data_IF_658939149621
#
_entry.id   IF_658939149621
#
_cell.length_a   1.000
_cell.length_b   1.000
_cell.length_c   1.000
_cell.angle_alpha   90.00
_cell.angle_beta   90.00
_cell.angle_gamma   90.00
#
_symmetry.space_group_name_H-M   'P 1'
#
loop_
_entity.id
_entity.type
_entity.pdbx_description
1 polymer ?
#
# COMPACT_ATOMS: atom_id res chain seq x y z
N UNK A 1 22.15 33.32 2.15
CA UNK A 1 21.58 32.44 2.79
C UNK A 1 21.22 31.52 1.59
N UNK A 2 21.64 30.30 0.89
CA UNK A 2 21.23 29.71 -0.13
C UNK A 2 19.89 28.68 0.49
N UNK A 3 19.19 28.83 0.18
CA UNK A 3 17.93 27.68 0.05
C UNK A 3 18.35 26.45 -0.22
N UNK A 4 19.14 25.34 0.46
CA UNK A 4 19.49 24.25 0.10
C UNK A 4 18.27 23.46 0.42
N UNK A 5 17.04 23.43 -0.35
CA UNK A 5 16.25 22.31 -0.46
C UNK A 5 17.01 21.16 -0.48
N UNK A 6 17.40 20.60 0.58
CA UNK A 6 17.89 19.18 0.73
C UNK A 6 16.45 18.22 0.72
N UNK A 7 16.62 17.35 -0.19
CA UNK A 7 15.56 16.38 -0.82
C UNK A 7 15.87 15.14 0.53
N UNK A 8 13.86 15.20 1.11
CA UNK A 8 14.03 14.05 2.35
C UNK A 8 14.88 12.71 1.62
N UNK A 9 15.78 12.07 1.76
CA UNK A 9 16.49 10.82 1.93
C UNK A 9 15.60 9.79 1.92
N UNK A 10 14.44 9.53 2.57
CA UNK A 10 13.63 8.57 2.77
C UNK A 10 12.45 8.73 2.28
N UNK A 11 12.18 7.31 1.75
CA UNK A 11 10.61 7.62 0.75
C UNK A 11 9.24 7.77 1.91
N UNK A 12 9.42 7.63 3.01
CA UNK A 12 8.54 7.22 3.89
C UNK A 12 7.47 6.50 4.10
N UNK A 13 6.07 6.75 3.32
CA UNK A 13 5.26 5.20 3.04
C UNK A 13 5.20 5.09 1.79
N UNK A 14 5.88 5.59 0.45
CA UNK A 14 6.22 5.77 -0.15
C UNK A 14 7.49 4.39 -1.23
N UNK A 15 6.85 3.60 -1.70
CA UNK A 15 7.75 2.81 -2.35
C UNK A 15 9.61 3.34 -2.84
N UNK A 16 10.76 3.00 -2.79
CA UNK A 16 11.77 3.20 -3.62
C UNK A 16 11.26 3.01 -5.09
N UNK A 17 11.36 4.18 -5.61
CA UNK A 17 11.23 4.13 -7.30
C UNK A 17 12.47 3.55 -7.72
N UNK A 18 12.49 2.82 -9.27
CA UNK A 18 13.10 2.56 -10.19
C UNK A 18 14.11 3.82 -11.00
N UNK A 19 15.57 3.88 -10.11
CA UNK A 19 16.53 5.43 -10.47
C UNK A 19 16.89 5.77 -12.04
N UNK A 20 16.42 4.92 -12.80
CA UNK A 20 16.44 5.03 -13.89
C UNK A 20 14.72 6.19 -14.68
N UNK A 21 13.51 5.92 -13.44
CA UNK A 21 12.57 6.56 -13.73
C UNK A 21 12.17 7.46 -12.70
N UNK A 22 12.92 7.59 -12.18
CA UNK A 22 12.75 8.80 -10.93
C UNK A 22 13.75 9.91 -11.00
N UNK A 23 12.91 11.17 -11.04
CA UNK A 23 13.56 12.54 -10.85
C UNK A 23 14.86 12.73 -9.57
N UNK A 24 14.37 12.12 -8.80
CA UNK A 24 15.22 11.83 -6.98
C UNK A 24 15.16 10.71 -6.82
N UNK A 25 16.72 10.51 -7.23
CA UNK A 25 17.56 9.39 -6.68
C UNK A 25 17.80 8.82 -4.96
N UNK A 26 16.53 8.10 -4.83
CA UNK A 26 16.95 7.65 -3.04
C UNK A 26 17.81 6.76 -3.24
N UNK A 27 18.89 6.46 -2.31
CA UNK A 27 19.61 5.97 -1.24
C UNK A 27 18.44 4.62 -1.20
N UNK A 28 18.70 3.58 -1.77
CA UNK A 28 18.21 2.24 -1.39
C UNK A 28 19.33 1.36 -0.47
N UNK A 29 19.05 1.17 0.43
CA UNK A 29 20.12 0.57 1.60
C UNK A 29 19.52 -0.34 2.56
N UNK A 30 20.31 -1.48 3.31
CA UNK A 30 19.49 -2.10 4.34
C UNK A 30 19.09 -3.23 3.81
N UNK A 31 19.49 -3.60 1.95
CA UNK A 31 18.56 -5.16 1.62
C UNK A 31 19.46 -5.38 0.66
N UNK A 32 20.83 -5.33 0.56
CA UNK A 32 21.67 -5.44 -0.48
C UNK A 32 22.14 -7.06 -0.85
N UNK A 33 22.23 -7.82 0.22
CA UNK A 33 21.98 -9.04 0.37
C UNK A 33 20.99 -9.97 -0.11
N UNK A 34 19.77 -8.98 -0.22
CA UNK A 34 18.24 -9.86 -0.45
C UNK A 34 18.37 -9.49 -1.68
N UNK A 35 18.54 -8.34 -2.63
CA UNK A 35 18.43 -7.72 -3.79
C UNK A 35 19.65 -8.51 -4.35
N UNK A 36 21.24 -9.08 -4.03
CA UNK A 36 22.02 -10.15 -4.96
C UNK A 36 21.33 -11.38 -4.80
N UNK A 37 20.69 -11.93 -3.90
CA UNK A 37 19.96 -13.45 -3.96
C UNK A 37 18.91 -13.58 -4.68
N UNK A 38 18.02 -12.31 -4.64
CA UNK A 38 16.79 -12.34 -5.17
C UNK A 38 16.98 -12.08 -6.87
N UNK A 39 18.35 -11.23 -7.29
CA UNK A 39 18.83 -11.50 -8.81
C UNK A 39 19.29 -12.72 -8.85
N UNK A 40 20.06 -13.69 -8.40
CA UNK A 40 20.53 -14.70 -8.45
C UNK A 40 19.62 -15.69 -9.03
N UNK A 41 18.14 -15.86 -8.14
CA UNK A 41 17.80 -16.77 -8.70
C UNK A 41 16.64 -16.34 -9.40
N UNK A 42 16.68 -15.06 -9.66
CA UNK A 42 15.89 -14.77 -11.26
C UNK A 42 17.02 -14.96 -12.38
N UNK A 43 18.08 -14.85 -12.30
CA UNK A 43 19.13 -15.24 -13.25
C UNK A 43 19.03 -16.92 -13.68
N UNK A 44 19.38 -17.51 -12.30
CA UNK A 44 19.02 -18.89 -12.57
C UNK A 44 17.77 -20.13 -12.87
N UNK A 45 16.33 -19.01 -12.62
CA UNK A 45 15.32 -19.22 -13.10
C UNK A 45 14.32 -18.56 -13.79
N UNK A 46 13.52 -19.00 -15.14
CA UNK A 46 12.71 -18.95 -15.62
C UNK A 46 11.00 -18.29 -15.14
N UNK A 47 10.75 -18.38 -13.76
CA UNK A 47 10.01 -18.48 -12.97
C UNK A 47 10.35 -18.20 -11.47
N UNK A 48 10.51 -17.23 -11.00
CA UNK A 48 9.98 -16.63 -9.71
C UNK A 48 9.26 -16.17 -8.83
N UNK A 49 8.72 -17.00 -7.73
CA UNK A 49 7.51 -15.79 -6.91
C UNK A 49 8.41 -15.49 -5.46
N UNK A 50 8.35 -13.97 -5.25
CA UNK A 50 8.53 -12.95 -4.34
C UNK A 50 7.78 -13.35 -3.42
N UNK A 51 7.03 -13.59 -2.67
CA UNK A 51 6.58 -13.57 -1.49
C UNK A 51 6.67 -12.69 0.31
N UNK A 52 6.14 -11.89 0.74
CA UNK A 52 6.03 -11.58 1.88
C UNK A 52 5.35 -11.11 2.62
N UNK A 53 5.25 -11.02 3.99
CA UNK A 53 4.14 -9.73 4.38
C UNK A 53 4.05 -8.19 4.13
N UNK A 54 2.66 -8.17 4.36
CA UNK A 54 2.80 -6.34 3.15
C UNK A 54 3.44 -5.86 4.46
N UNK A 55 3.95 -4.42 3.57
CA UNK A 55 5.25 -3.60 4.06
C UNK A 55 6.36 -3.92 4.11
N UNK A 56 6.68 -5.22 4.28
CA UNK A 56 8.42 -5.77 4.11
C UNK A 56 8.78 -5.05 3.02
N UNK A 57 8.71 -4.18 1.70
CA UNK A 57 9.65 -3.23 0.71
C UNK A 57 9.75 -4.34 -0.62
N UNK A 58 8.86 -5.47 -0.96
CA UNK A 58 9.05 -6.28 -2.21
C UNK A 58 9.22 -5.03 -3.55
N UNK A 59 8.13 -4.37 -3.81
CA UNK A 59 8.47 -3.57 -5.01
C UNK A 59 9.41 -2.27 -4.62
N UNK A 60 10.15 -2.03 -3.59
CA UNK A 60 11.10 -1.22 -3.19
C UNK A 60 12.00 -1.98 -3.39
N UNK A 61 12.54 -3.19 -3.10
CA UNK A 61 13.42 -4.28 -3.02
C UNK A 61 13.75 -4.34 -4.67
N UNK A 62 12.59 -4.63 -5.32
CA UNK A 62 12.53 -4.92 -7.26
C UNK A 62 13.08 -3.63 -7.67
N UNK A 63 12.29 -2.60 -7.70
CA UNK A 63 12.36 -0.92 -8.09
C UNK A 63 13.78 -0.88 -8.27
N UNK A 64 14.24 -0.75 -6.77
CA UNK A 64 15.44 0.22 -6.37
C UNK A 64 16.47 -1.05 -5.77
N UNK A 65 16.19 -2.28 -5.85
CA UNK A 65 17.98 -3.33 -5.45
C UNK A 65 17.88 -3.94 -6.33
N UNK A 66 16.39 -4.65 -7.21
CA UNK A 66 16.92 -5.83 -7.97
C UNK A 66 17.27 -5.37 -9.70
N UNK A 67 16.31 -4.34 -9.90
CA UNK A 67 16.31 -4.14 -11.32
C UNK A 67 17.56 -3.62 -11.57
N UNK A 68 18.17 -2.35 -11.25
CA UNK A 68 19.28 -1.81 -11.26
C UNK A 68 20.58 -2.69 -11.38
N UNK A 69 20.49 -4.04 -10.66
CA UNK A 69 21.60 -4.67 -10.66
C UNK A 69 21.42 -5.73 -11.89
N UNK A 70 20.27 -6.40 -12.79
CA UNK A 70 19.41 -6.42 -13.58
C UNK A 70 20.20 -6.46 -14.86
N UNK A 71 19.99 -5.14 -14.82
CA UNK A 71 20.29 -4.33 -15.91
C UNK A 71 21.60 -4.12 -16.60
N UNK A 72 22.71 -3.87 -15.38
CA UNK A 72 24.11 -4.64 -15.64
C UNK A 72 24.45 -5.66 -16.35
N UNK A 73 23.26 -6.99 -16.07
CA UNK A 73 23.79 -8.31 -16.82
C UNK A 73 22.45 -8.58 -17.83
N UNK A 74 22.20 -7.18 -18.53
CA UNK A 74 21.60 -6.78 -20.25
C UNK A 74 20.30 -7.41 -19.92
N UNK A 75 19.35 -7.48 -18.62
CA UNK A 75 18.26 -7.90 -18.64
C UNK A 75 17.04 -6.52 -18.72
N UNK A 76 16.57 -6.22 -19.40
CA UNK A 76 15.33 -5.47 -19.52
C UNK A 76 14.48 -5.53 -18.29
N UNK A 77 14.09 -5.45 -17.37
CA UNK A 77 13.23 -5.60 -16.35
C UNK A 77 12.16 -4.07 -16.36
N UNK A 78 11.03 -5.17 -16.40
CA UNK A 78 9.67 -4.22 -16.42
C UNK A 78 8.35 -5.21 -15.36
N UNK A 79 8.18 -4.04 -14.67
CA UNK A 79 7.11 -4.00 -13.54
C UNK A 79 5.73 -3.77 -14.32
N UNK A 80 5.06 -4.55 -14.02
CA UNK A 80 3.11 -4.70 -14.44
C UNK A 80 2.11 -5.04 -13.39
N UNK A 81 1.51 -3.91 -12.63
CA UNK A 81 0.79 -4.42 -12.12
C UNK A 81 -0.64 -4.83 -12.89
N UNK A 82 -0.99 -5.68 -13.46
CA UNK A 82 -2.04 -6.56 -13.54
C UNK A 82 -3.28 -6.01 -13.37
N UNK A 83 -3.39 -5.61 -12.14
CA UNK A 83 -4.64 -5.16 -11.99
C UNK A 83 -5.24 -3.85 -11.92
N UNK A 84 -3.97 -3.20 -12.43
CA UNK A 84 -3.74 -1.27 -12.60
C UNK A 84 -4.05 -1.31 -14.07
N UNK A 85 -2.78 -1.92 -15.00
CA UNK A 85 -2.24 -2.04 -16.26
C UNK A 85 -2.83 -2.52 -17.30
N UNK A 86 -4.02 -3.31 -17.01
CA UNK A 86 -4.42 -4.63 -17.90
C UNK A 86 -5.71 -4.16 -17.99
N UNK A 87 -6.39 -2.75 -17.62
CA UNK A 87 -7.63 -2.47 -17.59
C UNK A 87 -7.94 -2.42 -19.12
N UNK A 88 -9.37 -2.65 -19.44
CA UNK A 88 -9.83 -2.51 -20.95
C UNK A 88 -8.87 -3.74 -21.93
N UNK A 89 -7.75 -4.41 -21.42
CA UNK A 89 -6.98 -5.51 -22.31
C UNK A 89 -6.46 -6.55 -21.62
N UNK A 90 -6.64 -7.52 -22.51
CA UNK A 90 -5.60 -8.99 -22.14
C UNK A 90 -4.55 -8.77 -21.13
N UNK A 91 -4.03 -9.69 -20.48
CA UNK A 91 -3.19 -9.46 -19.73
C UNK A 91 -1.72 -9.62 -20.56
N UNK A 92 -1.99 -10.63 -21.78
CA UNK A 92 -1.08 -10.50 -22.78
C UNK A 92 -0.39 -9.34 -23.94
N UNK A 93 -1.73 -8.27 -24.21
CA UNK A 93 -1.47 -7.27 -24.54
C UNK A 93 -0.63 -6.20 -23.63
N UNK A 94 -0.91 -6.39 -22.31
CA UNK A 94 -0.78 -5.38 -21.15
C UNK A 94 1.10 -5.47 -21.49
N UNK A 95 0.82 -6.83 -21.28
CA UNK A 95 2.79 -7.30 -21.13
C UNK A 95 3.31 -6.96 -22.44
N UNK A 96 3.11 -6.98 -23.78
CA UNK A 96 3.72 -6.46 -24.68
C UNK A 96 3.69 -5.54 -24.85
N UNK A 97 2.64 -4.55 -24.15
CA UNK A 97 2.85 -2.74 -24.65
C UNK A 97 3.76 -2.03 -23.54
N UNK A 98 3.64 -3.07 -22.07
CA UNK A 98 4.62 -2.22 -21.15
C UNK A 98 6.29 -3.08 -21.91
N UNK A 99 6.40 -4.00 -22.35
CA UNK A 99 7.64 -4.03 -22.79
C UNK A 99 8.11 -3.13 -23.94
N UNK A 100 7.29 -3.20 -24.67
CA UNK A 100 7.41 -1.94 -25.99
C UNK A 100 7.81 -0.60 -25.04
N UNK A 101 6.63 0.04 -24.29
CA UNK A 101 6.64 1.15 -23.61
C UNK A 101 8.37 1.00 -22.64
N UNK A 102 8.99 0.11 -22.12
CA UNK A 102 9.87 -0.28 -21.48
C UNK A 102 11.32 0.72 -22.16
N UNK A 103 10.97 -0.29 -23.61
CA UNK A 103 12.26 -0.29 -24.31
C UNK A 103 12.33 1.67 -25.09
N UNK A 104 11.71 2.10 -25.30
CA UNK A 104 10.95 3.25 -25.68
C UNK A 104 12.15 4.04 -25.78
N UNK A 105 13.03 4.76 -26.38
CA UNK A 105 13.94 5.85 -26.21
C UNK A 105 15.19 5.38 -25.64
N UNK A 106 15.12 3.82 -24.97
CA UNK A 106 15.95 3.11 -25.00
C UNK A 106 16.96 1.88 -26.44
N UNK A 107 16.01 1.33 -27.41
CA UNK A 107 16.39 0.34 -28.04
C UNK A 107 15.10 0.38 -28.73
N UNK A 108 15.01 -0.81 -29.84
CA UNK A 108 14.19 -1.06 -30.57
C UNK A 108 14.18 -3.15 -30.03
N UNK A 109 12.85 -3.28 -31.13
CA UNK A 109 12.37 -4.68 -31.33
C UNK A 109 12.67 -5.26 -32.71
N UNK A 110 13.83 -6.58 -33.02
CA UNK A 110 13.52 -6.76 -34.27
C UNK A 110 12.86 -8.59 -34.50
N UNK A 111 12.20 -8.29 -35.89
CA UNK A 111 11.24 -9.11 -35.80
C UNK A 111 11.87 -10.55 -36.37
N UNK A 112 11.88 -11.93 -35.82
CA UNK A 112 12.51 -13.07 -36.92
C UNK A 112 11.32 -13.63 -37.09
N UNK A 113 11.25 -13.92 -38.59
CA UNK A 113 9.96 -15.13 -39.19
C UNK A 113 9.95 -16.00 -39.02
N UNK A 114 10.74 -16.63 -38.40
CA UNK A 114 10.66 -18.27 -37.81
C UNK A 114 9.08 -19.12 -37.12
N UNK A 115 8.36 -17.96 -36.15
CA UNK A 115 7.78 -18.77 -35.46
C UNK A 115 6.29 -18.44 -35.82
N UNK A 116 5.55 -18.76 -36.07
CA UNK A 116 4.04 -18.26 -36.31
C UNK A 116 3.07 -17.66 -35.15
N UNK A 117 2.76 -16.66 -35.16
CA UNK A 117 1.79 -16.05 -34.14
C UNK A 117 0.48 -17.08 -33.86
N UNK A 118 -0.23 -17.39 -32.71
CA UNK A 118 -1.13 -18.10 -32.85
C UNK A 118 -1.85 -17.07 -32.61
N UNK A 119 -3.37 -17.25 -33.95
CA UNK A 119 -5.15 -15.99 -33.62
C UNK A 119 -5.37 -15.31 -32.45
N UNK A 120 -5.64 -17.25 -31.60
CA UNK A 120 -6.02 -16.73 -30.23
C UNK A 120 -4.94 -16.11 -29.01
N UNK A 121 -4.95 -15.21 -28.41
CA UNK A 121 -4.46 -14.33 -27.53
C UNK A 121 -4.59 -15.61 -26.25
N UNK A 122 -5.15 -16.58 -26.26
CA UNK A 122 -5.31 -17.47 -24.93
C UNK A 122 -4.76 -18.94 -25.10
N UNK A 123 -4.12 -18.87 -26.66
CA UNK A 123 -2.90 -19.94 -26.83
C UNK A 123 -2.24 -19.90 -25.83
N UNK A 124 -1.94 -21.25 -25.19
CA UNK A 124 -0.70 -21.47 -24.46
C UNK A 124 0.41 -20.62 -25.12
N UNK A 125 0.86 -21.23 -26.48
CA UNK A 125 1.90 -21.09 -27.09
C UNK A 125 2.38 -19.26 -27.67
N UNK A 126 0.62 -18.33 -27.05
CA UNK A 126 0.87 -17.16 -27.81
C UNK A 126 2.52 -15.90 -27.13
N UNK A 127 2.45 -15.95 -26.00
CA UNK A 127 3.44 -15.82 -25.77
C UNK A 127 4.88 -16.48 -25.89
N UNK A 128 5.18 -17.49 -25.83
CA UNK A 128 6.11 -18.51 -26.44
C UNK A 128 6.34 -17.66 -27.89
N UNK A 129 5.50 -17.80 -28.78
CA UNK A 129 6.11 -17.30 -30.04
C UNK A 129 6.36 -15.76 -30.04
N UNK A 130 5.71 -15.08 -29.66
CA UNK A 130 6.19 -13.66 -29.30
C UNK A 130 7.52 -13.42 -29.01
N UNK A 131 7.89 -13.92 -28.05
CA UNK A 131 9.19 -13.91 -27.42
C UNK A 131 10.31 -14.64 -28.27
N UNK A 132 9.95 -15.89 -28.63
CA UNK A 132 10.60 -16.37 -29.86
C UNK A 132 10.78 -15.62 -31.31
N UNK A 133 10.04 -14.86 -31.50
CA UNK A 133 10.09 -14.38 -33.01
C UNK A 133 10.31 -12.80 -32.64
N UNK A 134 10.70 -12.40 -31.64
CA UNK A 134 11.01 -10.80 -30.85
C UNK A 134 12.47 -10.76 -30.43
N UNK A 135 13.46 -10.33 -30.50
CA UNK A 135 14.58 -9.63 -30.04
C UNK A 135 14.47 -8.46 -29.74
N UNK A 136 14.81 -7.82 -28.31
CA UNK A 136 14.58 -6.51 -27.75
C UNK A 136 16.42 -6.43 -27.89
N UNK A 137 16.92 -5.13 -28.43
CA UNK A 137 18.09 -4.32 -28.64
C UNK A 137 17.97 -3.26 -27.82
N UNK A 138 19.15 -2.90 -27.39
CA UNK A 138 19.16 -1.90 -26.77
C UNK A 138 20.15 -0.66 -27.88
N UNK A 139 20.18 0.46 -27.64
CA UNK A 139 20.75 1.44 -28.79
C UNK A 139 22.21 1.34 -29.63
N UNK A 140 22.86 0.33 -28.42
CA UNK A 140 24.19 0.20 -28.58
C UNK A 140 24.31 -1.60 -29.38
N UNK A 141 23.32 -2.09 -29.70
CA UNK A 141 23.09 -2.89 -30.91
C UNK A 141 22.90 -4.54 -29.82
N UNK A 142 22.99 -3.94 -28.85
CA UNK A 142 23.24 -5.44 -27.52
C UNK A 142 21.61 -6.00 -27.52
N UNK A 143 21.79 -7.19 -27.19
CA UNK A 143 20.87 -8.25 -27.05
C UNK A 143 20.19 -7.93 -25.65
N UNK A 144 18.86 -7.79 -25.12
CA UNK A 144 18.10 -7.33 -23.83
C UNK A 144 17.22 -8.33 -23.71
N UNK A 145 17.65 -8.58 -22.61
CA UNK A 145 16.70 -10.15 -22.32
C UNK A 145 15.87 -9.36 -21.04
N UNK A 146 14.08 -10.11 -21.74
CA UNK A 146 12.97 -9.66 -20.39
C UNK A 146 12.92 -10.09 -19.19
N UNK A 147 12.84 -9.48 -18.32
CA UNK A 147 12.09 -9.23 -17.43
C UNK A 147 11.16 -9.48 -16.52
N UNK A 148 10.30 -10.31 -16.71
CA UNK A 148 8.62 -9.39 -16.42
C UNK A 148 8.36 -9.38 -15.23
N UNK A 149 8.25 -9.03 -14.40
CA UNK A 149 7.74 -9.06 -13.23
C UNK A 149 5.95 -8.09 -13.02
N UNK A 150 5.30 -9.36 -12.54
CA UNK A 150 4.06 -8.95 -12.19
C UNK A 150 4.24 -8.60 -10.39
N UNK A 151 4.10 -7.57 -10.39
CA UNK A 151 3.76 -6.92 -8.54
C UNK A 151 2.30 -6.63 -8.09
N UNK A 152 2.27 -7.16 -7.03
CA UNK A 152 0.89 -7.16 -6.45
C UNK A 152 0.04 -8.27 -7.37
N UNK A 153 0.68 -9.03 -7.47
CA UNK A 153 -0.20 -10.21 -8.33
C UNK A 153 -1.60 -10.75 -7.91
N UNK A 154 -1.68 -10.64 -6.38
CA UNK A 154 -3.14 -10.72 -5.61
C UNK A 154 -3.82 -10.03 -5.81
N UNK A 155 -3.87 -8.95 -5.64
CA UNK A 155 -5.27 -8.14 -6.91
C UNK A 155 -5.71 -9.03 -8.09
N UNK A 156 -4.76 -9.65 -8.78
CA UNK A 156 -5.69 -10.56 -9.91
C UNK A 156 -6.96 -11.72 -9.80
N UNK A 157 -6.59 -11.98 -8.82
CA UNK A 157 -7.39 -13.27 -7.76
C UNK A 157 -8.40 -12.85 -7.68
N UNK A 158 -8.52 -11.51 -7.17
CA UNK A 158 -9.86 -10.70 -7.08
C UNK A 158 -10.93 -11.02 -7.76
N UNK A 159 -10.96 -10.41 -9.20
CA UNK A 159 -11.56 -10.40 -10.40
C UNK A 159 -11.26 -10.93 -11.49
N UNK A 160 -9.80 -11.15 -11.93
CA UNK A 160 -9.42 -11.96 -13.04
C UNK A 160 -9.13 -13.20 -12.95
N UNK A 161 -9.20 -14.47 -11.96
CA UNK A 161 -8.61 -15.36 -11.49
C UNK A 161 -8.45 -16.71 -12.87
N UNK A 162 -9.28 -16.19 -14.35
CA UNK A 162 -8.72 -17.09 -15.08
C UNK A 162 -8.10 -16.64 -15.84
N UNK A 163 -8.32 -15.51 -16.33
CA UNK A 163 -7.21 -14.75 -16.76
C UNK A 163 -5.68 -14.89 -16.53
N UNK A 164 -5.55 -15.26 -15.09
CA UNK A 164 -4.01 -15.57 -14.38
C UNK A 164 -3.94 -16.42 -14.68
N UNK A 165 -5.07 -17.62 -14.49
CA UNK A 165 -4.63 -19.43 -14.91
C UNK A 165 -3.94 -19.22 -16.39
N UNK A 166 -4.63 -18.70 -17.17
CA UNK A 166 -4.64 -18.47 -18.28
C UNK A 166 -2.84 -18.07 -18.40
N UNK A 167 -2.56 -17.61 -18.05
CA UNK A 167 -0.89 -16.24 -18.15
C UNK A 167 -0.19 -17.68 -17.37
N UNK A 168 -0.75 -18.37 -15.99
CA UNK A 168 0.23 -19.05 -15.81
C UNK A 168 0.60 -20.33 -16.61
N UNK A 169 -0.18 -20.70 -17.22
CA UNK A 169 -0.56 -21.51 -18.11
C UNK A 169 0.84 -21.12 -19.63
N UNK A 170 0.42 -20.24 -19.91
CA UNK A 170 1.32 -19.49 -20.81
C UNK A 170 2.66 -19.65 -20.36
N UNK A 171 3.35 -19.34 -19.50
CA UNK A 171 4.35 -18.70 -19.01
C UNK A 171 5.19 -20.36 -18.31
N UNK A 172 3.79 -21.52 -17.90
CA UNK A 172 4.25 -22.92 -18.07
C UNK A 172 5.00 -23.32 -19.43
N UNK A 173 4.08 -23.34 -20.20
CA UNK A 173 4.14 -23.79 -21.59
C UNK A 173 5.40 -23.33 -22.38
N UNK A 174 6.16 -21.27 -21.73
CA UNK A 174 7.95 -21.64 -22.45
C UNK A 174 8.58 -22.21 -21.30
N UNK A 175 8.57 -22.11 -20.05
CA UNK A 175 9.73 -23.14 -19.20
C UNK A 175 9.61 -24.39 -20.03
N UNK A 176 8.44 -25.39 -20.28
CA UNK A 176 9.07 -26.64 -20.84
C UNK A 176 9.05 -27.01 -22.54
N UNK A 177 8.81 -25.55 -23.46
CA UNK A 177 9.40 -25.51 -24.98
C UNK A 177 10.83 -24.67 -24.62
N UNK A 178 11.11 -24.44 -23.61
CA UNK A 178 12.33 -23.73 -23.69
C UNK A 178 13.67 -24.74 -23.33
N UNK A 179 13.02 -25.65 -21.96
CA UNK A 179 13.40 -26.74 -21.74
C UNK A 179 13.87 -28.24 -23.71
N UNK A 180 12.67 -27.74 -24.06
CA UNK A 180 12.67 -28.81 -25.22
C UNK A 180 13.87 -28.61 -26.66
N UNK A 181 13.82 -26.85 -26.66
CA UNK A 181 14.83 -26.70 -27.52
C UNK A 181 16.18 -26.49 -27.43
N UNK A 182 16.36 -26.78 -26.29
CA UNK A 182 17.97 -27.26 -25.97
C UNK A 182 18.34 -28.75 -26.47
N UNK A 183 17.55 -29.76 -27.30
CA UNK A 183 17.66 -30.31 -27.27
C UNK A 183 17.48 -30.73 -28.85
N UNK A 184 16.60 -29.39 -29.30
CA UNK A 184 16.07 -29.13 -31.37
C UNK A 184 17.35 -28.79 -31.74
N UNK A 185 17.36 -29.21 -33.16
CA UNK A 185 18.49 -29.13 -33.93
C UNK A 185 17.22 -28.60 -35.05
N UNK A 186 17.62 -27.39 -35.53
CA UNK A 186 17.07 -26.30 -36.63
C UNK A 186 18.53 -26.38 -37.83
N UNK A 187 18.02 -26.99 -39.09
CA UNK A 187 19.03 -26.83 -40.04
C UNK A 187 20.38 -27.51 -39.88
N UNK A 188 20.15 -28.77 -38.62
CA UNK A 188 21.26 -29.42 -38.88
C UNK A 188 22.53 -28.91 -37.36
N UNK A 189 22.05 -27.36 -37.03
CA UNK A 189 22.46 -26.70 -36.33
C UNK A 189 22.09 -26.93 -34.51
N UNK A 190 22.34 -27.14 -33.73
CA UNK A 190 21.73 -26.45 -32.39
C UNK A 190 20.83 -25.39 -32.69
N UNK A 191 20.14 -25.43 -32.03
CA UNK A 191 18.95 -23.97 -32.17
C UNK A 191 19.58 -23.48 -31.24
N UNK A 192 20.17 -22.04 -31.63
CA UNK A 192 21.44 -21.37 -30.71
C UNK A 192 20.86 -19.99 -30.30
N UNK A 193 19.32 -20.16 -30.07
CA UNK A 193 18.56 -18.98 -29.50
C UNK A 193 18.85 -19.31 -27.89
N UNK A 194 19.71 -18.09 -27.61
CA UNK A 194 19.43 -18.12 -26.03
C UNK A 194 17.59 -16.89 -25.72
N UNK A 195 16.90 -18.00 -25.33
CA UNK A 195 15.36 -17.71 -25.06
C UNK A 195 15.87 -17.13 -23.35
N UNK A 196 16.31 -16.20 -23.48
CA UNK A 196 16.74 -15.24 -22.01
C UNK A 196 15.75 -14.68 -21.51
N UNK A 197 14.51 -15.04 -21.49
CA UNK A 197 13.12 -14.17 -20.52
C UNK A 197 13.18 -14.62 -19.27
N UNK A 198 12.35 -13.77 -18.12
CA UNK A 198 12.22 -14.20 -16.94
C UNK A 198 11.04 -13.69 -16.44
N UNK A 199 9.97 -14.60 -15.50
CA UNK A 199 9.41 -13.75 -14.75
C UNK A 199 8.94 -13.83 -13.54
N UNK A 200 8.57 -13.10 -12.92
CA UNK A 200 8.75 -12.59 -11.37
C UNK A 200 7.38 -12.16 -10.91
N UNK A 201 6.93 -13.43 -10.19
CA UNK A 201 5.47 -12.57 -9.33
C UNK A 201 5.31 -12.34 -8.19
N UNK A 202 5.64 -11.05 -7.65
CA UNK A 202 5.40 -10.38 -6.42
C UNK A 202 4.44 -10.50 -5.81
N UNK A 203 3.56 -11.45 -4.44
CA UNK A 203 2.79 -11.49 -3.80
C UNK A 203 2.57 -11.62 -2.30
N UNK A 204 1.35 -11.01 -1.54
CA UNK A 204 1.72 -11.20 -0.51
C UNK A 204 1.50 -12.52 0.30
N UNK A 205 1.93 -12.45 1.34
CA UNK A 205 2.48 -13.85 2.30
C UNK A 205 1.06 -14.57 2.33
N UNK A 206 0.23 -13.74 2.59
CA UNK A 206 -1.69 -14.24 3.07
C UNK A 206 -2.00 -14.21 1.57
N UNK A 207 -1.96 -13.94 0.72
CA UNK A 207 -2.66 -14.70 -0.30
C UNK A 207 -1.82 -15.40 -1.39
N UNK A 208 -0.45 -15.82 -0.79
CA UNK A 208 0.11 -16.76 -1.43
C UNK A 208 -0.63 -18.18 -2.12
N UNK A 209 -1.41 -18.87 -0.85
CA UNK A 209 -2.20 -20.06 -1.26
C UNK A 209 -3.01 -20.21 -2.33
N UNK A 210 -3.59 -18.50 -2.89
CA UNK A 210 -4.30 -18.20 -4.13
C UNK A 210 -3.64 -18.53 -5.51
N UNK A 211 -2.24 -18.23 -5.27
CA UNK A 211 -1.02 -18.65 -6.42
C UNK A 211 -1.10 -20.08 -6.79
N UNK A 212 -0.51 -20.98 -5.44
CA UNK A 212 -0.44 -22.10 -5.07
C UNK A 212 -1.88 -22.77 -5.72
N UNK A 213 -2.77 -22.83 -5.31
CA UNK A 213 -4.68 -23.33 -5.76
C UNK A 213 -4.45 -23.16 -7.16
N UNK A 214 -3.80 -21.79 -8.03
CA UNK A 214 -4.30 -21.72 -8.96
C UNK A 214 -2.89 -23.25 -10.09
N UNK A 215 -2.02 -22.77 -9.60
CA UNK A 215 -0.76 -24.11 -10.04
C UNK A 215 -1.55 -25.02 -9.82
N UNK A 216 -1.99 -25.21 -8.87
CA UNK A 216 -2.46 -26.78 -8.35
C UNK A 216 -3.75 -26.90 -9.72
N UNK A 217 -4.40 -26.10 -9.70
CA UNK A 217 -5.77 -26.32 -10.47
C UNK A 217 -5.23 -26.66 -12.34
N UNK A 218 -4.29 -25.41 -12.00
CA UNK A 218 -3.38 -25.81 -13.77
C UNK A 218 -2.28 -27.32 -14.11
N UNK A 219 -2.00 -27.71 -13.47
CA UNK A 219 -1.26 -28.80 -13.09
C UNK A 219 0.57 -28.44 -13.39
N UNK A 220 0.99 -27.41 -12.96
CA UNK A 220 1.72 -26.88 -12.94
C UNK A 220 2.98 -26.88 -12.15
N UNK A 221 3.57 -27.74 -11.65
CA UNK A 221 4.17 -28.19 -10.12
C UNK A 221 5.52 -28.06 -10.21
N UNK A 222 5.97 -27.44 -11.19
CA UNK A 222 7.42 -27.16 -11.31
C UNK A 222 7.57 -25.02 -10.84
N UNK A 223 6.52 -24.27 -10.69
CA UNK A 223 6.46 -23.00 -10.82
C UNK A 223 6.28 -23.01 -9.17
N UNK A 224 6.50 -24.03 -8.51
CA UNK A 224 6.43 -23.94 -6.79
C UNK A 224 8.01 -23.89 -6.23
N UNK A 225 8.77 -24.16 -7.29
CA UNK A 225 9.93 -24.56 -7.07
C UNK A 225 10.98 -23.54 -6.70
N UNK A 226 11.05 -22.33 -7.46
CA UNK A 226 11.64 -21.46 -6.79
C UNK A 226 10.74 -19.57 -6.31
N UNK A 227 11.08 -20.18 -4.30
CA UNK A 227 10.55 -18.61 -4.02
C UNK A 227 11.24 -18.52 -3.39
N UNK A 228 11.17 -16.95 -3.59
CA UNK A 228 12.15 -16.41 -2.05
C UNK A 228 10.87 -15.32 -1.02
N UNK A 229 11.48 -15.65 -0.18
CA UNK A 229 10.46 -14.98 1.24
C UNK A 229 11.31 -13.70 1.47
N UNK A 230 10.68 -12.69 1.23
CA UNK A 230 11.36 -11.55 2.05
C UNK A 230 10.91 -11.32 3.56
N UNK A 231 11.56 -11.18 4.20
CA UNK A 231 11.45 -11.04 4.89
C UNK A 231 11.15 -9.67 5.68
N UNK A 232 11.27 -9.63 7.27
CA UNK A 232 11.66 -8.28 7.74
C UNK A 232 13.36 -7.78 7.71
N UNK A 233 13.35 -6.27 8.06
CA UNK A 233 14.71 -5.73 8.37
C UNK A 233 15.51 -6.42 9.04
N UNK A 234 16.84 -6.76 8.84
CA UNK A 234 17.69 -7.11 9.72
C UNK A 234 17.78 -5.93 10.90
N UNK A 235 18.66 -6.15 11.81
CA UNK A 235 18.90 -4.76 12.59
C UNK A 235 20.15 -4.18 12.48
N UNK A 236 20.79 -4.58 11.47
CA UNK A 236 22.02 -4.19 10.42
C UNK A 236 21.25 -3.77 9.82
N UNK A 237 20.37 -4.22 8.53
CA UNK A 237 19.99 -3.87 7.41
C UNK A 237 19.16 -2.40 7.71
N UNK A 238 18.26 -2.51 8.95
CA UNK A 238 17.44 -1.18 9.38
C UNK A 238 18.50 -0.41 9.22
N UNK A 239 19.85 -0.49 10.37
CA UNK A 239 20.44 0.67 10.86
C UNK A 239 21.32 1.45 9.50
N UNK A 240 21.67 0.36 8.31
CA UNK A 240 22.16 0.82 7.25
C UNK A 240 20.81 2.00 6.34
N UNK A 241 19.77 1.20 6.18
CA UNK A 241 18.40 1.90 5.83
C UNK A 241 18.44 3.36 6.62
N UNK A 242 19.21 3.70 7.70
CA UNK A 242 19.36 5.27 8.28
C UNK A 242 20.35 5.63 8.47
N UNK A 243 21.20 5.16 8.60
CA UNK A 243 22.60 5.85 8.20
C UNK A 243 23.10 6.17 6.74
N UNK A 244 23.12 5.23 5.91
CA UNK A 244 23.53 5.84 4.37
C UNK A 244 22.74 6.47 4.02
N UNK A 245 21.54 6.65 3.90
CA UNK A 245 20.83 7.85 3.48
C UNK A 245 20.88 9.17 4.26
N UNK A 246 21.04 8.97 5.73
CA UNK A 246 21.30 9.96 6.52
C UNK A 246 22.49 10.35 6.68
N UNK A 247 23.47 10.42 5.99
CA UNK A 247 24.85 10.42 6.33
C UNK A 247 25.41 12.01 6.19
N UNK A 248 25.54 12.10 7.43
CA UNK A 248 25.86 13.82 7.71
C UNK A 248 24.95 14.68 8.33
N UNK A 249 23.97 13.85 8.54
CA UNK A 249 22.63 14.47 9.48
C UNK A 249 22.90 14.24 11.16
N UNK A 250 23.49 13.13 11.61
CA UNK A 250 23.99 12.82 12.49
C UNK A 250 25.62 13.26 13.13
N UNK A 251 25.16 13.30 14.47
CA UNK A 251 26.20 13.76 15.59
C UNK A 251 27.13 12.45 15.46
N UNK A 252 28.05 11.92 15.15
CA UNK A 252 28.74 10.97 15.41
C UNK A 252 28.79 10.30 16.73
N UNK A 253 28.72 10.64 18.15
CA UNK A 253 28.41 10.91 19.16
C UNK A 253 27.23 10.49 19.84
N UNK A 254 26.41 10.76 18.78
CA UNK A 254 24.73 10.82 19.52
C UNK A 254 24.15 9.16 18.42
N UNK A 255 24.61 9.08 17.10
CA UNK A 255 24.25 8.60 16.03
C UNK A 255 23.79 6.93 16.79
N UNK A 256 24.49 6.69 17.40
CA UNK A 256 24.52 5.34 17.55
C UNK A 256 22.83 5.33 18.65
N UNK A 257 22.60 5.91 19.22
CA UNK A 257 21.53 6.40 20.30
C UNK A 257 20.05 6.20 19.60
N UNK A 258 20.57 7.42 18.43
CA UNK A 258 19.04 7.70 18.03
C UNK A 258 18.91 6.30 16.95
N UNK A 259 19.98 5.61 16.72
CA UNK A 259 19.83 4.71 15.75
C UNK A 259 18.91 3.78 16.37
N UNK A 260 19.18 3.29 17.36
CA UNK A 260 18.61 2.48 18.63
C UNK A 260 17.44 2.66 18.72
N UNK A 261 17.15 4.24 19.29
CA UNK A 261 15.81 4.91 19.32
C UNK A 261 14.75 4.54 18.38
N UNK A 262 15.15 5.04 17.30
CA UNK A 262 14.17 4.19 15.77
C UNK A 262 14.02 3.29 15.69
N UNK A 263 15.22 2.56 15.74
CA UNK A 263 15.01 1.18 15.56
C UNK A 263 13.69 0.26 16.39
N UNK A 264 13.82 0.59 17.52
CA UNK A 264 12.88 0.27 18.98
C UNK A 264 11.49 0.56 18.64
N UNK A 265 11.14 2.07 17.72
CA UNK A 265 9.88 2.57 17.43
C UNK A 265 9.29 1.44 16.65
N UNK A 266 10.61 0.73 15.47
CA UNK A 266 9.69 0.60 14.51
C UNK A 266 10.00 -1.25 14.55
N UNK A 267 10.17 -1.51 15.70
CA UNK A 267 9.41 -2.92 16.17
C UNK A 267 8.19 -2.87 16.20
N UNK A 268 7.72 -4.21 15.71
CA UNK A 268 6.58 -4.71 16.29
C UNK A 268 6.48 -5.32 17.26
N UNK A 269 5.94 -4.96 18.80
CA UNK A 269 5.19 -5.83 19.67
C UNK A 269 5.09 -7.01 20.01
N UNK A 270 4.40 -7.94 18.84
CA UNK A 270 4.26 -8.84 18.87
C UNK A 270 4.66 -10.00 18.25
N UNK A 271 5.80 -10.25 17.37
CA UNK A 271 6.63 -10.73 17.16
C UNK A 271 8.30 -10.51 16.72
N UNK A 272 8.51 -8.85 17.36
CA UNK A 272 9.92 -8.40 17.20
C UNK A 272 10.05 -8.33 16.24
N UNK A 273 9.58 -8.27 14.86
CA UNK A 273 10.27 -8.06 13.70
C UNK A 273 10.36 -6.10 13.28
N UNK A 274 11.55 -6.08 12.65
CA UNK A 274 11.33 -4.23 12.88
C UNK A 274 10.52 -4.08 11.31
N UNK A 275 9.42 -3.32 11.65
CA UNK A 275 8.40 -2.96 10.25
C UNK A 275 9.42 -1.74 9.37
N UNK A 276 9.64 -2.16 8.21
CA UNK A 276 10.66 -1.36 7.36
C UNK A 276 9.80 0.09 6.89
N UNK A 277 7.93 -0.23 6.90
CA UNK A 277 7.16 0.99 6.75
C UNK A 277 7.41 2.06 7.96
N UNK A 278 7.06 1.54 8.84
CA UNK A 278 7.57 2.41 10.37
C UNK A 278 8.75 2.74 10.30
N UNK A 279 10.13 2.15 9.64
CA UNK A 279 11.15 2.90 10.16
C UNK A 279 11.49 3.96 9.23
N UNK A 280 10.98 3.64 7.39
CA UNK A 280 10.93 5.00 6.71
C UNK A 280 10.29 6.31 6.63
N UNK A 281 9.04 5.42 7.63
CA UNK A 281 8.00 6.95 8.05
C UNK A 281 8.58 7.77 8.52
N UNK A 282 9.01 6.98 10.13
CA UNK A 282 9.70 7.38 11.09
C UNK A 282 10.93 8.59 10.56
N UNK A 283 12.00 7.95 10.02
CA UNK A 283 13.29 8.57 9.09
C UNK A 283 12.30 9.98 8.36
N UNK A 284 11.90 9.40 7.23
CA UNK A 284 11.43 10.61 6.46
C UNK A 284 10.60 11.85 7.33
N UNK A 285 9.81 11.29 8.68
CA UNK A 285 9.03 12.60 9.15
C UNK A 285 10.37 13.63 10.21
N UNK A 286 11.61 12.54 11.02
CA UNK A 286 12.61 13.01 11.88
C UNK A 286 13.14 14.28 10.64
N UNK A 287 13.22 13.86 9.63
CA UNK A 287 14.01 14.78 8.52
C UNK A 287 13.07 15.88 8.39
N UNK A 288 11.81 15.84 8.31
CA UNK A 288 10.82 16.90 7.95
C UNK A 288 11.10 18.23 9.05
N UNK A 289 10.97 17.86 10.48
CA UNK A 289 11.29 18.02 11.88
C UNK A 289 11.72 19.13 11.91
N UNK A 290 13.60 18.39 11.74
CA UNK A 290 14.99 18.51 11.52
C UNK A 290 14.99 20.02 10.45
N UNK A 291 14.31 19.72 9.18
CA UNK A 291 14.14 20.71 8.36
C UNK A 291 13.14 22.37 8.68
N UNK A 292 12.40 21.97 9.56
CA UNK A 292 11.61 23.05 10.58
C UNK A 292 12.15 23.43 11.44
N UNK A 293 13.12 22.68 12.02
CA UNK A 293 13.98 23.31 13.57
C UNK A 293 15.05 23.94 13.15
N UNK A 294 15.95 24.14 11.58
CA UNK A 294 16.63 24.65 11.54
C UNK A 294 17.78 24.36 12.68
N UNK A 295 18.37 23.36 13.19
CA UNK A 295 19.48 22.60 13.36
C UNK A 295 20.43 22.16 12.60
N UNK A 296 21.40 22.02 13.09
CA UNK A 296 22.84 21.89 12.45
C UNK A 296 22.66 20.09 12.18
N UNK A 297 21.95 19.59 13.23
CA UNK A 297 21.89 17.85 13.43
C UNK A 297 20.28 17.34 13.66
N UNK A 298 19.94 16.39 13.45
CA UNK A 298 19.18 15.46 14.05
C UNK A 298 19.42 15.03 15.35
N UNK A 299 18.92 15.23 16.38
CA UNK A 299 19.47 15.45 17.91
C UNK A 299 18.29 14.52 18.29
N UNK A 300 18.72 13.44 19.57
CA UNK A 300 18.11 12.65 20.63
C UNK A 300 16.92 13.20 20.95
N UNK A 301 16.92 14.52 21.61
CA UNK A 301 15.78 15.20 21.76
C UNK A 301 14.59 15.18 21.12
N UNK A 302 14.83 16.14 19.37
CA UNK A 302 14.32 15.45 17.72
C UNK A 302 13.14 14.11 17.83
N UNK A 303 13.98 13.15 17.92
CA UNK A 303 13.56 11.93 17.94
C UNK A 303 12.60 11.55 18.94
N UNK A 304 13.06 11.71 20.39
CA UNK A 304 12.19 11.26 21.78
C UNK A 304 11.06 12.38 21.50
N UNK A 305 10.52 14.11 20.81
CA UNK A 305 9.11 14.18 20.64
C UNK A 305 8.80 13.40 19.64
N UNK A 306 9.28 13.08 18.60
CA UNK A 306 8.49 11.99 17.85
C UNK A 306 8.13 10.89 18.23
N UNK A 307 8.50 10.16 19.30
CA UNK A 307 8.45 8.74 19.84
C UNK A 307 7.25 9.17 21.05
N UNK A 308 6.58 10.33 21.54
CA UNK A 308 5.85 11.15 22.42
C UNK A 308 4.40 10.35 21.63
N UNK A 309 3.94 9.24 20.49
CA UNK A 309 2.62 9.42 20.09
C UNK A 309 2.62 7.95 19.26
N UNK A 310 1.26 7.45 18.55
CA UNK A 310 1.57 6.04 17.49
C UNK A 310 1.89 7.55 16.43
N UNK A 311 3.23 6.88 15.50
CA UNK A 311 3.96 7.73 14.19
C UNK A 311 2.45 7.67 13.30
N UNK A 312 1.61 6.91 13.30
CA UNK A 312 0.77 6.61 12.03
C UNK A 312 -0.35 7.82 12.06
N UNK A 313 -0.65 7.62 14.15
CA UNK A 313 -1.84 8.33 14.09
C UNK A 313 -1.47 9.84 14.28
N UNK A 314 -0.21 10.41 14.71
CA UNK A 314 0.50 11.45 14.13
C UNK A 314 0.38 11.93 12.45
N UNK A 315 0.74 11.11 11.94
CA UNK A 315 0.33 11.15 10.28
C UNK A 315 -0.68 11.31 10.23
N UNK A 316 -1.63 10.42 10.38
CA UNK A 316 -3.47 10.32 9.96
C UNK A 316 -3.79 12.18 10.15
N UNK A 317 -3.70 12.18 11.30
CA UNK A 317 -4.05 13.36 11.77
C UNK A 317 -3.33 14.83 11.14
N UNK A 318 -2.22 15.02 10.32
CA UNK A 318 -1.86 15.63 9.97
C UNK A 318 -2.22 15.44 8.40
N UNK A 319 -2.31 14.43 8.14
CA UNK A 319 -3.09 14.63 6.12
C UNK A 319 -4.83 15.16 6.50
N UNK A 320 -5.18 14.91 7.43
CA UNK A 320 -6.62 15.10 7.83
C UNK A 320 -6.67 16.44 8.47
N UNK A 321 -5.59 17.24 8.55
CA UNK A 321 -6.10 18.40 9.59
C UNK A 321 -6.73 19.30 8.88
N UNK A 322 -6.91 19.13 7.94
CA UNK A 322 -7.54 20.85 6.49
C UNK A 322 -9.58 19.54 6.60
N UNK A 323 -9.83 18.32 6.71
CA UNK A 323 -10.85 17.98 6.73
C UNK A 323 -11.66 17.85 7.89
N UNK A 324 -12.94 18.42 7.52
CA UNK A 324 -13.92 18.15 8.55
C UNK A 324 -14.40 17.21 9.58
N UNK A 325 -15.47 16.96 10.68
CA UNK A 325 -15.64 15.61 11.45
C UNK A 325 -16.64 14.81 10.75
N UNK A 326 -17.04 15.08 9.45
CA UNK A 326 -17.80 14.21 8.92
C UNK A 326 -17.37 14.05 7.65
N UNK A 327 -16.06 14.20 7.32
CA UNK A 327 -15.38 13.78 6.04
C UNK A 327 -14.23 12.75 6.89
N UNK A 328 -14.03 12.59 8.22
CA UNK A 328 -13.08 12.50 8.84
C UNK A 328 -13.39 11.13 9.31
N UNK A 329 -15.35 11.14 9.64
CA UNK A 329 -15.99 10.21 10.23
C UNK A 329 -16.10 9.07 9.08
N UNK A 330 -16.60 9.57 7.72
CA UNK A 330 -16.43 8.76 6.81
C UNK A 330 -15.30 8.11 6.23
N UNK A 331 -14.10 8.65 6.12
CA UNK A 331 -12.80 7.43 6.36
C UNK A 331 -12.91 7.07 7.24
N UNK A 332 -12.30 6.81 8.68
CA UNK A 332 -12.62 5.92 9.55
C UNK A 332 -13.81 5.26 9.68
N UNK A 333 -14.79 5.24 9.31
CA UNK A 333 -16.28 4.52 9.31
C UNK A 333 -16.17 3.59 8.01
N UNK A 334 -15.37 3.62 6.64
CA UNK A 334 -15.36 2.96 5.62
C UNK A 334 -14.20 2.11 4.90
N UNK A 335 -13.25 3.02 5.66
CA UNK A 335 -11.91 2.73 5.08
C UNK A 335 -11.19 1.33 5.85
N UNK A 336 -12.04 0.84 6.89
CA UNK A 336 -11.46 -0.08 7.92
C UNK A 336 -12.67 -0.94 8.60
N UNK A 337 -13.14 -1.97 8.37
CA UNK A 337 -13.90 -3.19 8.13
C UNK A 337 -14.27 -3.25 10.15
N UNK A 338 -15.27 -3.97 9.96
CA UNK A 338 -15.46 -4.52 11.66
C UNK A 338 -14.40 -5.35 12.20
N UNK A 339 -13.47 -5.97 11.30
CA UNK A 339 -12.70 -6.73 12.23
C UNK A 339 -11.19 -5.93 12.19
N UNK A 340 -11.40 -4.89 12.19
CA UNK A 340 -9.84 -3.71 12.45
C UNK A 340 -9.05 -4.29 11.17
N UNK A 341 -9.67 -4.55 9.80
CA UNK A 341 -8.70 -4.74 8.80
C UNK A 341 -8.88 -3.66 7.44
N UNK A 342 -7.86 -3.53 6.71
CA UNK A 342 -8.51 -2.60 5.79
C UNK A 342 -9.78 -2.84 4.94
N UNK A 343 -10.26 -2.10 4.49
CA UNK A 343 -11.58 -1.72 3.46
C UNK A 343 -11.32 -0.87 2.21
N UNK A 344 -12.04 -1.32 1.44
CA UNK A 344 -11.59 -0.53 0.45
C UNK A 344 -13.33 0.27 -0.36
N UNK A 345 -13.58 1.57 -0.70
CA UNK A 345 -14.77 1.94 -1.31
C UNK A 345 -14.62 2.42 -2.30
N UNK A 346 -15.67 2.45 -3.56
CA UNK A 346 -15.48 3.17 -4.52
C UNK A 346 -14.86 4.42 -4.76
N UNK A 347 -13.91 4.96 -5.79
CA UNK A 347 -13.31 6.32 -5.54
C UNK A 347 -14.58 7.28 -5.91
N UNK A 348 -15.63 7.56 -6.85
CA UNK A 348 -16.75 7.96 -7.11
C UNK A 348 -17.74 8.25 -5.82
N UNK A 349 -17.69 7.50 -4.87
CA UNK A 349 -18.17 7.35 -3.65
C UNK A 349 -17.40 8.46 -2.61
N UNK A 350 -16.27 7.89 -2.40
CA UNK A 350 -15.17 8.23 -1.95
C UNK A 350 -15.30 9.99 -1.58
N UNK A 351 -14.32 10.29 -3.00
CA UNK A 351 -14.55 11.39 -3.70
C UNK A 351 -16.26 12.46 -3.51
N UNK A 352 -17.29 11.75 -3.29
CA UNK A 352 -18.47 12.34 -2.84
C UNK A 352 -18.97 12.86 -1.65
N UNK A 353 -18.21 12.18 -0.34
CA UNK A 353 -18.25 12.07 0.94
C UNK A 353 -17.00 13.12 1.56
N UNK A 354 -15.95 13.19 0.78
CA UNK A 354 -14.40 13.76 1.21
C UNK A 354 -14.16 14.33 0.13
N UNK A 355 -14.45 15.55 -0.14
CA UNK A 355 -14.40 17.00 -1.64
C UNK A 355 -13.37 17.12 -1.83
N UNK A 356 -11.91 16.71 -0.63
CA UNK A 356 -10.41 17.09 -1.13
C UNK A 356 -9.98 15.66 -0.78
N UNK A 357 -10.51 14.91 -1.09
CA UNK A 357 -10.05 13.39 -0.81
C UNK A 357 -8.64 13.05 -1.57
N UNK A 358 -8.80 13.54 -3.08
CA UNK A 358 -7.59 13.67 -3.89
C UNK A 358 -6.07 13.94 -3.38
N UNK A 359 -6.56 15.04 -2.21
CA UNK A 359 -5.02 15.32 -1.27
C UNK A 359 -4.10 14.15 -0.75
N UNK A 360 -4.89 12.91 -0.36
CA UNK A 360 -4.39 11.88 0.14
C UNK A 360 -4.34 10.88 -0.43
N UNK A 361 -4.37 10.72 -1.88
CA UNK A 361 -3.93 9.75 -2.64
C UNK A 361 -2.63 10.44 -3.29
N UNK A 362 -2.11 11.58 -3.14
CA UNK A 362 -0.72 11.83 -3.54
C UNK A 362 0.21 13.24 -2.48
N UNK A 363 0.67 12.90 -2.98
CA UNK A 363 1.86 14.03 -2.25
C UNK A 363 2.74 13.25 -1.52
N UNK A 364 3.42 14.03 -0.13
CA UNK A 364 3.59 14.08 0.92
C UNK A 364 2.63 13.63 2.00
N UNK A 365 1.63 13.84 1.78
CA UNK A 365 -0.20 13.70 2.45
C UNK A 365 -0.63 12.09 2.42
N UNK A 366 0.06 11.76 1.33
CA UNK A 366 -0.62 9.60 0.77
C UNK A 366 -0.68 9.39 1.86
N UNK A 367 -2.09 8.72 2.04
CA UNK A 367 -2.20 7.95 2.81
C UNK A 367 -3.26 6.47 2.72
N UNK A 368 -3.82 7.30 1.40
CA UNK A 368 -4.49 6.28 0.59
C UNK A 368 -4.08 5.76 -0.75
N UNK A 369 -4.73 4.78 -1.44
CA UNK A 369 -4.07 4.43 -2.94
C UNK A 369 -5.79 4.02 -3.58
N UNK A 370 -5.75 3.90 -4.68
CA UNK A 370 -6.17 3.83 -5.92
C UNK A 370 -6.25 2.22 -6.02
N UNK A 371 -7.02 1.08 -6.18
CA UNK A 371 -6.72 -0.06 -6.37
C UNK A 371 -8.07 -0.19 -7.71
N UNK A 372 -8.14 -1.38 -8.76
CA UNK A 372 -9.16 -1.33 -9.86
C UNK A 372 -9.80 -2.11 -9.44
N UNK A 373 -10.98 -2.20 -9.70
CA UNK A 373 -11.96 -3.06 -9.42
C UNK A 373 -12.75 -4.40 -10.85
N UNK A 374 -12.50 -3.52 -11.57
CA UNK A 374 -13.26 -4.21 -13.05
C UNK A 374 -12.61 -3.78 -14.54
N UNK A 375 -12.64 -4.62 -15.37
CA UNK A 375 -12.43 -4.80 -16.62
C UNK A 375 -12.81 -4.11 -18.01
N UNK A 376 -13.64 -2.81 -16.91
CA UNK A 376 -14.66 -1.80 -17.48
C UNK A 376 -14.02 -0.45 -17.32
N UNK A 377 -13.52 0.55 -18.12
CA UNK A 377 -12.67 1.30 -17.92
C UNK A 377 -13.29 2.36 -16.72
N UNK A 378 -12.81 2.56 -15.60
CA UNK A 378 -12.98 3.63 -14.94
C UNK A 378 -13.25 3.40 -13.48
N UNK A 379 -13.72 3.06 -12.83
CA UNK A 379 -14.21 2.14 -11.46
C UNK A 379 -12.88 1.58 -10.33
N UNK A 380 -11.80 2.79 -10.21
CA UNK A 380 -11.06 2.30 -9.14
C UNK A 380 -11.56 2.14 -7.89
N UNK A 381 -11.17 1.47 -6.64
CA UNK A 381 -11.70 1.65 -5.38
C UNK A 381 -10.52 2.63 -4.52
N UNK A 382 -10.69 2.98 -3.41
CA UNK A 382 -9.71 3.50 -2.56
C UNK A 382 -9.89 2.78 -1.55
N UNK A 383 -8.83 2.32 -0.91
CA UNK A 383 -8.23 1.82 0.40
C UNK A 383 -6.77 2.88 1.23
N UNK A 384 -6.97 2.28 2.12
CA UNK A 384 -5.69 2.63 3.21
C UNK A 384 -4.47 2.34 2.04
N UNK A 385 -3.08 3.00 2.25
CA UNK A 385 -1.71 2.44 1.71
C UNK A 385 -1.18 1.52 2.97
N UNK A 386 -1.49 1.46 3.79
CA UNK A 386 -0.97 0.50 4.52
C UNK A 386 -1.98 0.16 6.04
N UNK A 387 -1.63 -1.42 6.45
CA UNK A 387 -2.55 -1.61 7.61
C UNK A 387 -2.36 -1.10 8.54
N UNK A 388 -0.93 -0.56 8.66
CA UNK A 388 -0.96 -0.06 10.55
C UNK A 388 -1.42 1.54 10.53
N UNK A 389 -2.16 1.89 9.36
CA UNK A 389 -2.92 2.94 9.97
C UNK A 389 -4.46 2.42 10.44
N UNK A 390 -4.93 0.84 10.07
CA UNK A 390 -5.79 0.79 10.55
C UNK A 390 -6.27 0.80 12.62
N UNK A 391 -4.90 0.67 13.21
CA UNK A 391 -5.18 0.69 14.46
C UNK A 391 -5.68 2.53 15.05
N UNK A 392 -5.06 3.28 14.56
CA UNK A 392 -5.13 4.86 15.03
C UNK A 392 -7.08 5.19 14.45
N UNK A 393 -7.23 4.62 12.98
CA UNK A 393 -8.35 4.75 12.63
C UNK A 393 -9.26 4.44 13.54
N UNK A 394 -9.15 2.61 14.08
CA UNK A 394 -10.10 2.20 15.01
C UNK A 394 -10.11 3.06 16.05
N UNK A 395 -9.45 3.91 17.00
CA UNK A 395 -8.93 4.23 17.57
C UNK A 395 -9.62 5.47 17.74
N UNK A 396 -9.82 6.37 16.82
CA UNK A 396 -10.50 7.79 16.84
C UNK A 396 -11.71 7.32 16.45
N UNK A 397 -12.21 6.21 15.98
CA UNK A 397 -13.86 5.83 15.70
C UNK A 397 -13.97 5.67 17.17
N UNK A 398 -13.66 4.72 18.17
CA UNK A 398 -13.68 4.32 19.18
C UNK A 398 -14.00 6.00 19.87
N UNK A 399 -13.00 7.03 19.77
CA UNK A 399 -13.18 8.44 20.78
C UNK A 399 -14.49 8.82 20.38
N UNK A 400 -14.54 9.20 19.01
CA UNK A 400 -15.48 9.91 18.74
C UNK A 400 -16.99 9.04 19.29
N UNK A 401 -16.99 7.53 18.81
CA UNK A 401 -18.48 7.05 19.50
C UNK A 401 -18.49 7.44 21.43
N UNK A 402 -17.42 7.14 22.01
CA UNK A 402 -17.48 7.57 23.49
C UNK A 402 -17.84 9.25 23.51
N UNK A 403 -17.60 10.08 22.82
CA UNK A 403 -17.97 11.33 22.92
C UNK A 403 -19.32 11.62 22.30
N UNK A 404 -19.96 10.71 21.12
CA UNK A 404 -21.11 11.26 20.87
C UNK A 404 -22.30 10.51 22.07
N UNK A 405 -21.47 9.57 22.32
CA UNK A 405 -22.47 8.85 24.01
C UNK A 405 -22.65 9.79 25.05
N UNK A 406 -21.47 10.43 25.44
CA UNK A 406 -21.62 11.66 26.14
C UNK A 406 -22.09 12.64 26.28
N UNK A 407 -22.13 13.46 24.50
CA UNK A 407 -23.31 14.22 24.50
C UNK A 407 -24.66 13.85 24.57
N UNK A 408 -25.13 12.62 24.04
CA UNK A 408 -26.50 12.21 23.51
C UNK A 408 -26.92 11.67 25.31
N UNK A 409 -26.19 11.65 26.54
CA UNK A 409 -26.12 11.30 27.98
C UNK A 409 -26.86 12.75 28.68
N UNK A 410 -25.84 13.63 27.85
CA UNK A 410 -26.02 15.05 28.81
C UNK A 410 -27.21 15.48 28.14
N UNK A 411 -27.61 15.24 26.93
CA UNK A 411 -29.00 15.99 26.58
C UNK A 411 -30.22 14.82 26.92
N UNK A 412 -29.78 14.18 27.45
CA UNK A 412 -31.05 13.12 28.01
C UNK A 412 -31.11 13.50 29.45
N UNK A 413 -30.26 13.68 30.17
CA UNK A 413 -30.15 14.42 31.75
C UNK A 413 -31.03 15.64 31.53
N UNK A 414 -30.35 16.72 30.47
CA UNK A 414 -30.67 17.88 30.58
C UNK A 414 -32.47 17.93 30.16
N UNK A 415 -33.38 16.96 29.33
CA UNK A 415 -34.31 16.74 29.07
C UNK A 415 -35.18 15.99 30.36
N UNK A 416 -34.29 14.82 31.15
CA UNK A 416 -34.89 14.51 32.00
C UNK A 416 -35.07 15.69 33.60
N UNK A 417 -33.92 16.68 33.65
CA UNK A 417 -34.27 18.03 34.85
C UNK A 417 -35.19 18.85 34.22
N UNK A 418 -35.86 19.28 32.77
CA UNK A 418 -36.67 19.92 32.29
C UNK A 418 -38.07 19.07 32.38
N UNK A 419 -38.08 18.10 32.39
CA UNK A 419 -39.28 17.33 32.70
C UNK A 419 -39.92 17.52 33.99
N UNK A 420 -38.61 17.28 34.90
CA UNK A 420 -38.91 17.21 36.54
C UNK A 420 -39.81 18.39 36.89
N UNK A 421 -38.86 19.54 36.22
CA UNK A 421 -38.98 21.33 36.42
C UNK A 421 -40.97 21.27 36.77
N UNK A 422 -40.77 21.11 34.53
CA UNK A 422 -42.33 21.14 34.54
C UNK A 422 -43.28 20.21 35.41
N UNK A 423 -42.98 19.65 35.93
CA UNK A 423 -43.68 18.52 36.86
C UNK A 423 -43.74 19.24 38.56
N UNK A 424 -42.72 19.58 38.73
CA UNK A 424 -42.86 20.48 39.74
C UNK A 424 -43.82 21.58 40.12
N UNK A 425 -43.36 22.26 38.73
CA UNK A 425 -44.25 23.76 38.12
C UNK A 425 -46.03 23.38 38.26
N UNK A 426 -46.35 22.18 37.73
CA UNK A 426 -47.75 22.08 37.23
C UNK A 426 -48.43 21.81 38.88
N UNK A 427 -47.52 20.87 39.46
CA UNK A 427 -47.92 20.43 40.96
C UNK A 427 -47.64 21.46 41.74
N UNK A 428 -46.77 22.38 41.89
CA UNK A 428 -47.38 23.80 42.61
C UNK A 428 -48.26 24.90 41.96
N UNK A 429 -49.01 24.79 40.70
CA UNK A 429 -49.87 25.21 40.27
C UNK A 429 -51.03 25.03 40.92
N UNK A 430 -51.15 23.39 40.92
CA UNK A 430 -52.53 23.00 41.54
C UNK A 430 -52.57 23.57 43.01
N UNK A 431 -51.57 22.86 43.58
CA UNK A 431 -51.77 22.54 45.30
C UNK A 431 -52.07 24.94 45.06
N UNK A 432 -51.36 25.52 44.53
CA UNK A 432 -51.48 27.09 44.65
C UNK A 432 -53.52 26.85 44.44
N UNK A 433 -53.91 26.97 43.54
CA UNK A 433 -55.91 26.69 42.95
C UNK A 433 -56.14 25.75 44.31
N UNK A 434 -56.03 24.53 44.54
CA UNK A 434 -56.69 24.42 45.68
C UNK A 434 -56.62 24.95 46.69
N UNK A 435 -55.58 25.50 46.87
CA UNK A 435 -55.21 26.37 48.10
C UNK A 435 -56.46 27.45 48.27
N UNK A 436 -56.42 28.19 46.64
CA UNK A 436 -57.68 29.19 46.85
C UNK A 436 -58.98 28.82 46.73
N UNK A 437 -59.25 27.49 46.52
CA UNK A 437 -60.19 27.00 46.48
C UNK A 437 -61.12 26.99 47.74
N UNK A 438 -59.85 26.15 48.77
CA UNK A 438 -60.31 26.26 49.84
C UNK A 438 -60.68 27.62 50.58
N UNK A 439 -59.75 28.25 50.51
CA UNK A 439 -60.07 29.54 50.91
C UNK A 439 -61.80 30.35 50.34
N UNK A 440 -62.15 30.08 49.31
CA UNK A 440 -63.17 30.65 48.85
C UNK A 440 -64.50 29.75 49.36
N UNK A 441 -64.38 28.48 49.78
CA UNK A 441 -65.26 27.80 50.36
C UNK A 441 -65.40 27.70 51.61
N UNK A 442 -64.59 28.23 51.98
CA UNK A 442 -64.27 28.73 53.34
C UNK A 442 -65.31 30.02 53.65
N UNK A 443 -64.96 31.10 53.07
CA UNK A 443 -65.05 32.71 52.52
C UNK A 443 -67.35 32.31 52.57
N UNK A 444 -67.20 31.47 51.65
CA UNK A 444 -69.04 31.22 51.05
C UNK A 444 -69.61 30.26 52.36
N UNK A 445 -68.73 29.67 52.98
CA UNK A 445 -69.76 28.86 54.56
C UNK A 445 -69.96 29.86 55.71
N UNK A 446 -68.65 30.34 55.45
CA UNK A 446 -69.00 31.71 56.43
C UNK A 446 -70.21 32.60 56.45
N UNK A 447 -70.33 33.18 55.00
CA UNK A 447 -71.71 33.68 54.24
C UNK A 447 -73.05 33.40 55.02
N UNK A 448 -73.08 31.89 54.58
CA UNK A 448 -74.23 30.69 54.58
C UNK A 448 -74.44 30.74 56.34
N UNK A 449 -73.59 31.09 57.18
CA UNK A 449 -73.98 31.11 58.54
C UNK A 449 -74.52 32.55 58.91
N UNK A 450 -74.06 33.74 58.11
CA UNK A 450 -74.57 34.54 58.63
C UNK A 450 -75.55 35.09 57.78
N UNK A 451 -76.08 34.45 57.27
CA UNK A 451 -77.66 34.35 56.52
C UNK A 451 -78.36 33.72 57.29
N UNK A 452 -78.00 32.82 58.00
CA UNK A 452 -79.15 31.95 58.66
C UNK A 452 -79.06 32.69 60.20
#
# INVERSE_FOLDING_TARGET
MSNNTYYNPWAGLSSYQDPENSEVQLKFCGRDNESFDLMRLIDDNIFVTLYGKSGTGKTSLLNAGVFPRLRREQYLPVSIRLGMDAIGMSFQQCILTQLNRTLEGKGHTETIDAVPMPDDEQSPAYLWSYFARTRFVDNDESTLFPVVVFDQFEEVFRHRRQDAEALLRQIYFMMDENRALSDRMVDGHPYQYDFNFRFVVSIREDDLYRLEDSIDNCYLPDMKRCRYRLRSLSEQGARDAILIPGEGLFKAEEQESIVKTIINIARNKDDDSISTNILSLICSRIFVDYQKSGAEFITPALVDTFVKGNPFERFYNEATRGFNNKEKSYIEDHLVDSTGRRNSVPEADFLLHVKNGSVLLEGSQKILQRTSVSSDGGNYRIELIHDSFCEPLVGQKEIRAKSKRRKWLAFMTTIVIVCIGVSAFILYQTYKIQNQEGIINSYADNLKRTIE
#
